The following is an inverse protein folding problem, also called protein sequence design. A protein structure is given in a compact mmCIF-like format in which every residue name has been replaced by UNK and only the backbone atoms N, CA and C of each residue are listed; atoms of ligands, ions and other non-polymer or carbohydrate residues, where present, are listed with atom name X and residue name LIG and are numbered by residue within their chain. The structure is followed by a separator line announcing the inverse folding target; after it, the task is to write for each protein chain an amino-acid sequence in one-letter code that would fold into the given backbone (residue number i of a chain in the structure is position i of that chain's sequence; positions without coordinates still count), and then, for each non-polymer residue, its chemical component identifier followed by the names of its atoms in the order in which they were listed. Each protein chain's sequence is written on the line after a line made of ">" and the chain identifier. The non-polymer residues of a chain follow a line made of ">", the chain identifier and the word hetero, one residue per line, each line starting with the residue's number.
data_IF_594738422317
#
_entry.id   IF_594738422317
#
_cell.length_a   1.000
_cell.length_b   1.000
_cell.length_c   1.000
_cell.angle_alpha   90.00
_cell.angle_beta   90.00
_cell.angle_gamma   90.00
#
_symmetry.space_group_name_H-M   'P 1'
#
loop_
_entity.id
_entity.type
_entity.pdbx_description
1 polymer ?
#
# COMPACT_ATOMS: atom_id res chain seq x y z
N UNK A 1 39.98 -6.47 83.56
CA UNK A 1 40.11 -4.98 82.37
C UNK A 1 40.01 -5.49 81.03
N UNK A 2 38.77 -5.02 80.59
CA UNK A 2 38.75 -4.43 79.25
C UNK A 2 38.71 -4.90 78.13
N UNK A 3 37.33 -5.07 77.90
CA UNK A 3 36.83 -5.38 76.11
C UNK A 3 37.65 -5.26 74.91
N UNK A 4 37.64 -5.73 73.99
CA UNK A 4 37.02 -4.68 72.74
C UNK A 4 37.00 -5.23 71.68
N UNK A 5 35.86 -6.11 71.12
CA UNK A 5 35.46 -6.59 70.05
C UNK A 5 36.56 -5.64 68.93
N UNK A 6 36.44 -6.06 67.39
CA UNK A 6 37.03 -5.50 65.94
C UNK A 6 35.99 -6.20 64.93
N UNK A 7 34.65 -5.72 65.05
CA UNK A 7 33.91 -5.83 63.72
C UNK A 7 34.67 -5.03 62.66
N UNK A 8 35.18 -6.14 61.53
CA UNK A 8 35.25 -5.79 60.01
C UNK A 8 34.45 -5.39 59.14
N UNK A 9 33.38 -4.55 58.93
CA UNK A 9 32.60 -4.51 57.85
C UNK A 9 33.28 -4.21 56.27
N UNK A 10 32.49 -4.99 55.94
CA UNK A 10 33.08 -5.19 54.27
C UNK A 10 31.65 -4.33 53.59
N UNK A 11 32.65 -3.14 53.04
CA UNK A 11 31.39 -1.87 52.45
C UNK A 11 31.81 -2.74 50.74
N UNK A 12 30.29 -3.36 50.41
CA UNK A 12 30.34 -3.34 48.92
C UNK A 12 29.55 -2.56 48.14
N UNK A 13 30.23 -1.75 47.73
CA UNK A 13 30.01 -0.59 46.70
C UNK A 13 28.91 -1.13 45.30
N UNK A 14 27.74 -1.36 45.48
CA UNK A 14 26.76 -1.87 43.92
C UNK A 14 26.74 -0.53 43.57
N UNK A 15 27.19 -0.15 42.51
CA UNK A 15 26.43 1.00 41.31
C UNK A 15 25.60 0.24 40.25
N UNK A 16 24.62 1.30 40.80
CA UNK A 16 23.55 0.55 40.17
C UNK A 16 23.01 1.70 39.20
N UNK A 17 23.36 1.07 38.35
CA UNK A 17 23.39 1.91 36.81
C UNK A 17 21.78 1.91 36.12
N UNK A 18 20.87 3.02 36.62
CA UNK A 18 19.62 3.13 35.68
C UNK A 18 19.83 3.03 34.79
N UNK A 19 19.72 2.03 33.89
CA UNK A 19 19.13 1.91 32.14
C UNK A 19 17.89 2.61 31.77
N UNK A 20 17.98 3.78 31.80
CA UNK A 20 16.71 4.76 31.22
C UNK A 20 16.88 5.07 29.77
N UNK A 21 15.68 4.00 29.20
CA UNK A 21 15.89 4.20 27.73
C UNK A 21 15.05 2.92 27.23
N UNK A 22 14.11 1.76 27.86
CA UNK A 22 13.39 1.49 26.79
C UNK A 22 12.72 2.40 25.75
N UNK A 23 13.73 2.76 24.52
CA UNK A 23 12.66 3.10 23.68
C UNK A 23 11.33 2.65 23.60
N UNK A 24 10.23 3.21 23.08
CA UNK A 24 9.00 2.71 22.56
C UNK A 24 9.36 2.49 21.44
N UNK A 25 9.89 1.17 20.91
CA UNK A 25 8.76 1.00 19.63
C UNK A 25 7.47 0.77 20.14
N UNK A 26 6.92 1.43 19.33
CA UNK A 26 5.41 1.76 19.03
C UNK A 26 5.08 1.06 18.25
N UNK A 27 4.82 -0.42 18.68
CA UNK A 27 3.98 -1.34 17.66
C UNK A 27 2.54 -1.33 18.47
N UNK A 28 1.82 -0.10 17.94
CA UNK A 28 0.06 -0.27 17.89
C UNK A 28 -0.32 0.03 16.80
N UNK A 29 -1.08 -0.62 16.18
CA UNK A 29 -1.85 -1.07 15.11
C UNK A 29 -1.46 -1.65 13.92
N UNK A 30 -0.78 -2.85 13.94
CA UNK A 30 -0.94 -3.48 12.47
C UNK A 30 -2.26 -4.24 11.62
N UNK A 31 -2.18 -3.36 11.14
CA UNK A 31 -3.73 -3.16 10.53
C UNK A 31 -4.23 -2.36 9.48
N UNK A 32 -4.04 -0.80 9.49
CA UNK A 32 -4.34 -0.14 8.62
C UNK A 32 -3.17 1.02 7.74
N UNK A 33 -2.04 0.25 8.51
CA UNK A 33 -0.70 1.50 7.86
C UNK A 33 -0.29 1.53 7.17
N UNK A 34 -0.32 2.31 5.95
CA UNK A 34 -0.02 2.30 4.42
C UNK A 34 1.24 2.27 4.86
N UNK A 35 1.70 1.70 4.30
CA UNK A 35 3.25 1.29 3.93
C UNK A 35 4.30 2.50 3.48
N UNK A 36 5.35 3.03 3.69
CA UNK A 36 6.18 3.90 3.83
C UNK A 36 6.73 3.18 2.00
N UNK A 37 7.06 4.19 1.03
CA UNK A 37 7.39 3.73 -0.63
C UNK A 37 8.49 5.00 -0.86
N UNK A 38 8.82 5.32 0.10
CA UNK A 38 10.28 6.15 0.11
C UNK A 38 10.20 7.59 -0.09
N UNK A 39 11.26 8.20 -0.89
CA UNK A 39 11.31 9.46 -1.25
C UNK A 39 11.14 10.08 -2.56
N UNK A 40 9.93 10.71 -2.89
CA UNK A 40 9.58 10.77 -4.39
C UNK A 40 8.99 12.43 -4.49
N UNK A 41 9.09 12.65 -5.89
CA UNK A 41 8.44 14.19 -6.58
C UNK A 41 6.79 13.61 -6.96
N UNK A 42 6.05 14.52 -6.77
CA UNK A 42 4.43 14.14 -7.21
C UNK A 42 4.73 13.52 -8.66
N UNK A 43 5.26 14.09 -9.32
CA UNK A 43 4.83 13.39 -10.78
C UNK A 43 5.83 12.16 -11.24
N UNK A 44 6.99 12.25 -10.83
CA UNK A 44 7.93 11.04 -10.32
C UNK A 44 7.30 9.90 -9.91
N UNK A 45 6.60 9.78 -9.07
CA UNK A 45 5.83 8.77 -8.31
C UNK A 45 4.19 8.10 -9.16
N UNK A 46 3.99 9.31 -9.96
CA UNK A 46 2.49 9.25 -11.42
C UNK A 46 3.17 8.06 -12.27
N UNK A 47 4.40 9.13 -12.76
CA UNK A 47 5.25 8.37 -13.75
C UNK A 47 5.00 6.86 -13.73
N UNK A 48 5.60 6.94 -12.22
CA UNK A 48 5.65 5.29 -11.83
C UNK A 48 4.78 4.35 -11.93
N UNK A 49 3.76 5.20 -11.11
CA UNK A 49 2.63 4.53 -11.00
C UNK A 49 1.57 4.33 -12.18
N UNK A 50 1.66 5.39 -13.43
CA UNK A 50 0.78 4.97 -14.97
C UNK A 50 1.79 3.73 -15.81
N UNK A 51 3.30 4.12 -15.45
CA UNK A 51 4.37 2.56 -15.89
C UNK A 51 3.57 0.89 -15.53
N UNK A 52 2.91 1.07 -14.11
CA UNK A 52 2.81 -0.28 -13.11
C UNK A 52 1.44 -0.02 -13.74
N UNK A 53 0.26 0.30 -13.64
CA UNK A 53 -1.05 0.25 -14.34
C UNK A 53 -1.29 -0.21 -15.79
N UNK A 54 0.23 0.25 -16.70
CA UNK A 54 0.61 -0.47 -17.78
C UNK A 54 0.84 -2.11 -17.80
N UNK A 55 1.27 -2.09 -17.16
CA UNK A 55 2.03 -3.66 -16.63
C UNK A 55 0.64 -4.79 -16.37
N UNK A 56 -0.34 -3.95 -14.87
CA UNK A 56 -1.30 -4.92 -15.11
C UNK A 56 -2.32 -5.10 -16.29
N UNK A 57 -2.69 -4.02 -16.88
CA UNK A 57 -3.37 -3.39 -18.36
C UNK A 57 -2.68 -4.39 -19.25
N UNK A 58 -1.33 -4.96 -19.21
CA UNK A 58 -1.32 -5.81 -20.25
C UNK A 58 -1.82 -7.23 -19.90
N UNK A 59 -1.48 -7.55 -18.47
CA UNK A 59 -2.11 -8.93 -17.66
C UNK A 59 -3.25 -9.35 -17.92
N UNK A 60 -4.20 -8.12 -18.64
CA UNK A 60 -5.73 -8.52 -18.20
C UNK A 60 -5.91 -9.74 -19.60
N UNK A 61 -5.04 -9.76 -20.92
CA UNK A 61 -4.74 -10.99 -21.97
C UNK A 61 -6.09 -10.79 -23.05
N UNK A 62 -6.89 -9.62 -22.81
CA UNK A 62 -8.43 -9.54 -23.28
C UNK A 62 -8.25 -7.96 -24.50
N UNK A 63 -8.71 -8.24 -25.36
CA UNK A 63 -8.78 -6.78 -26.49
C UNK A 63 -10.17 -6.25 -25.66
N UNK A 64 -10.01 -4.79 -25.84
CA UNK A 64 -10.83 -3.77 -24.83
C UNK A 64 -10.05 -2.59 -25.43
N UNK A 65 -10.70 -1.46 -24.73
CA UNK A 65 -10.59 0.07 -24.43
C UNK A 65 -10.78 0.36 -22.89
N UNK A 66 -9.72 0.80 -22.87
CA UNK A 66 -9.62 1.78 -21.21
C UNK A 66 -9.67 3.23 -21.16
N UNK A 67 -10.20 4.06 -20.17
CA UNK A 67 -10.38 5.00 -19.67
C UNK A 67 -9.61 5.70 -19.88
N UNK A 68 -9.22 7.25 -20.44
CA UNK A 68 -7.88 7.74 -20.50
C UNK A 68 -7.73 8.42 -18.90
N UNK A 69 -7.71 7.99 -17.96
CA UNK A 69 -7.52 8.96 -16.63
C UNK A 69 -6.05 8.91 -16.15
N UNK A 70 -5.62 10.10 -15.79
CA UNK A 70 -4.04 10.13 -15.89
C UNK A 70 -4.23 9.73 -13.68
N UNK A 71 -3.01 9.22 -13.64
CA UNK A 71 -3.09 9.20 -12.15
C UNK A 71 -2.93 10.40 -11.57
N UNK A 72 -3.80 10.62 -9.95
CA UNK A 72 -3.63 11.55 -9.10
C UNK A 72 -3.35 11.26 -7.89
N UNK A 73 -3.13 12.52 -7.26
CA UNK A 73 -2.65 12.96 -5.60
C UNK A 73 -3.53 12.54 -5.00
N UNK A 74 -3.19 11.72 -3.44
CA UNK A 74 -4.58 11.64 -2.26
C UNK A 74 -3.11 11.70 -1.18
N UNK A 75 -3.99 11.68 0.00
CA UNK A 75 -3.15 12.04 1.35
C UNK A 75 -2.80 10.84 1.64
N UNK A 76 -1.87 10.74 2.74
CA UNK A 76 -1.60 9.83 3.53
C UNK A 76 -2.45 9.93 4.85
N UNK A 77 -3.08 9.28 5.70
CA UNK A 77 -3.86 9.01 6.17
C UNK A 77 -2.74 9.20 7.59
N UNK A 78 -3.24 10.12 8.99
CA UNK A 78 -2.62 10.32 9.64
C UNK A 78 -1.12 11.11 9.59
N UNK A 79 -0.64 11.39 8.26
CA UNK A 79 0.74 11.89 8.00
C UNK A 79 0.53 13.58 7.72
N UNK A 80 1.38 14.18 8.04
CA UNK A 80 1.71 15.95 7.47
C UNK A 80 1.58 15.90 6.35
N UNK A 81 0.49 16.56 5.54
CA UNK A 81 -0.38 16.53 4.22
C UNK A 81 0.91 17.46 3.13
N UNK A 82 1.78 18.44 3.69
CA UNK A 82 2.64 19.07 2.67
C UNK A 82 3.68 18.14 3.02
N UNK A 83 4.10 17.29 3.22
CA UNK A 83 5.46 16.43 3.46
C UNK A 83 4.91 14.97 2.80
N UNK A 84 4.08 14.82 3.26
CA UNK A 84 3.78 12.99 2.52
C UNK A 84 2.68 13.13 1.80
N UNK A 85 2.27 11.88 0.94
CA UNK A 85 1.34 11.73 -0.33
C UNK A 85 1.53 10.44 -0.60
N UNK A 86 0.11 10.25 -1.38
CA UNK A 86 0.47 8.72 -2.59
C UNK A 86 -0.44 9.29 -3.78
N UNK A 87 0.05 8.41 -4.72
CA UNK A 87 -0.39 8.02 -5.73
C UNK A 87 -1.40 7.46 -6.01
N UNK A 88 -3.07 7.46 -6.96
CA UNK A 88 -3.73 6.50 -7.20
C UNK A 88 -3.92 6.83 -8.63
N UNK A 89 -4.61 5.46 -9.16
CA UNK A 89 -5.03 5.52 -10.94
C UNK A 89 -5.94 4.80 -10.63
N UNK A 90 -7.04 5.58 -11.00
CA UNK A 90 -8.28 4.61 -11.31
C UNK A 90 -8.72 4.59 -12.73
N UNK A 91 -8.91 3.59 -13.09
CA UNK A 91 -9.64 3.52 -14.44
C UNK A 91 -10.27 1.99 -14.57
N UNK A 92 -11.32 2.66 -16.02
CA UNK A 92 -11.77 1.27 -16.18
C UNK A 92 -11.37 0.73 -17.55
N UNK A 93 -11.82 -1.06 -17.70
CA UNK A 93 -11.33 -1.47 -19.09
C UNK A 93 -12.80 -2.60 -19.34
N UNK A 94 -13.03 -1.58 -20.87
CA UNK A 94 -14.10 -2.37 -21.32
C UNK A 94 -13.62 -3.29 -22.73
N UNK A 95 -13.99 -4.31 -22.63
CA UNK A 95 -13.70 -5.44 -23.25
C UNK A 95 -14.22 -5.48 -24.82
N UNK A 96 -13.80 -5.63 -25.49
CA UNK A 96 -14.32 -5.86 -26.56
C UNK A 96 -15.79 -6.68 -27.05
N UNK A 97 -16.09 -7.47 -26.07
CA UNK A 97 -17.20 -8.49 -26.08
C UNK A 97 -17.88 -8.44 -24.81
N UNK A 98 -18.79 -8.09 -24.19
CA UNK A 98 -19.14 -8.03 -22.88
C UNK A 98 -18.63 -9.33 -22.47
N UNK A 99 -18.87 -10.88 -22.52
CA UNK A 99 -18.58 -12.22 -22.34
C UNK A 99 -17.11 -12.30 -21.73
N UNK A 100 -16.26 -11.31 -22.02
CA UNK A 100 -14.98 -11.64 -21.79
C UNK A 100 -14.17 -11.15 -20.34
N UNK A 101 -15.39 -10.20 -19.46
CA UNK A 101 -14.91 -9.88 -18.20
C UNK A 101 -14.50 -10.87 -17.51
N UNK A 102 -15.22 -11.99 -17.42
CA UNK A 102 -14.82 -13.44 -16.26
C UNK A 102 -13.65 -13.51 -16.74
N UNK A 103 -13.24 -13.52 -18.41
CA UNK A 103 -11.58 -14.19 -18.39
C UNK A 103 -11.24 -12.95 -17.96
N UNK A 104 -10.87 -11.71 -18.33
CA UNK A 104 -9.77 -10.70 -17.96
C UNK A 104 -9.93 -10.88 -16.10
N UNK A 105 -10.93 -11.10 -15.50
CA UNK A 105 -10.86 -11.41 -14.07
C UNK A 105 -10.10 -12.42 -13.44
N UNK A 106 -9.99 -14.15 -14.44
CA UNK A 106 -9.43 -14.87 -13.90
C UNK A 106 -7.89 -14.95 -14.74
N UNK A 107 -7.54 -14.25 -15.84
CA UNK A 107 -6.59 -13.43 -16.20
C UNK A 107 -5.38 -13.05 -15.56
N UNK A 108 -5.84 -12.19 -14.73
CA UNK A 108 -5.14 -11.00 -13.52
C UNK A 108 -5.37 -12.24 -12.66
N UNK A 109 -5.97 -12.99 -11.80
CA UNK A 109 -6.27 -13.97 -10.73
C UNK A 109 -4.54 -15.08 -11.12
N UNK A 110 -4.72 -15.40 -12.26
CA UNK A 110 -3.56 -16.04 -12.67
C UNK A 110 -2.51 -15.27 -12.41
N UNK A 111 -2.29 -14.15 -13.31
CA UNK A 111 -1.03 -13.54 -14.18
C UNK A 111 -0.45 -12.68 -12.93
N UNK A 112 -1.58 -12.15 -12.07
CA UNK A 112 -0.72 -10.95 -10.76
C UNK A 112 0.37 -11.60 -9.89
N UNK A 113 0.12 -13.12 -9.55
CA UNK A 113 0.86 -13.94 -8.52
C UNK A 113 2.39 -14.24 -9.59
N UNK A 114 2.49 -14.48 -10.56
CA UNK A 114 3.62 -14.56 -11.84
C UNK A 114 4.48 -13.53 -11.65
N UNK A 115 3.69 -12.17 -11.72
CA UNK A 115 4.83 -10.94 -11.75
C UNK A 115 4.82 -10.28 -10.14
N UNK A 116 4.39 -11.38 -9.28
CA UNK A 116 5.40 -10.86 -7.80
C UNK A 116 3.90 -10.02 -7.14
N UNK A 117 2.81 -10.45 -7.35
CA UNK A 117 1.62 -9.46 -6.42
C UNK A 117 1.14 -10.80 -6.30
N UNK A 118 0.55 -10.01 -4.54
CA UNK A 118 0.09 -11.44 -3.55
C UNK A 118 -1.29 -10.81 -3.98
N UNK A 119 -2.03 -12.27 -3.98
CA UNK A 119 -4.10 -11.54 -3.67
C UNK A 119 -4.36 -11.70 -2.63
N UNK A 120 -4.73 -11.24 -1.86
CA UNK A 120 -5.10 -10.73 -0.53
C UNK A 120 -6.65 -11.20 -0.35
N UNK A 121 -7.25 -10.42 -1.36
CA UNK A 121 -9.23 -10.96 -1.64
C UNK A 121 -9.29 -11.31 -2.86
N UNK A 122 -10.09 -12.16 -3.04
CA UNK A 122 -11.21 -12.83 -4.14
C UNK A 122 -12.64 -13.26 -4.35
N UNK A 123 -13.29 -12.26 -4.47
CA UNK A 123 -14.94 -12.73 -3.86
C UNK A 123 -15.84 -11.77 -4.46
N UNK A 124 -17.27 -11.94 -4.06
CA UNK A 124 -18.07 -10.85 -3.96
C UNK A 124 -17.52 -9.62 -2.92
N UNK A 125 -17.68 -8.45 -3.98
CA UNK A 125 -17.55 -6.88 -2.41
C UNK A 125 -18.99 -6.61 -2.23
N UNK A 126 -18.97 -5.77 -1.12
CA UNK A 126 -19.78 -5.58 -0.21
C UNK A 126 -20.57 -4.64 -0.60
N UNK A 127 -20.73 -4.39 -1.76
CA UNK A 127 -21.27 -3.59 -2.47
C UNK A 127 -22.82 -4.03 -2.91
N UNK A 128 -24.18 -3.48 -2.94
CA UNK A 128 -25.27 -4.26 -3.15
C UNK A 128 -25.29 -4.58 -4.32
N UNK A 129 -24.66 -4.72 -5.43
CA UNK A 129 -24.33 -5.40 -6.44
C UNK A 129 -23.54 -7.01 -5.98
N UNK A 130 -22.76 -7.01 -5.39
CA UNK A 130 -21.82 -8.24 -5.06
C UNK A 130 -20.92 -8.64 -6.54
N UNK A 131 -20.26 -7.24 -6.40
CA UNK A 131 -19.50 -7.62 -8.05
C UNK A 131 -18.44 -8.63 -7.56
N UNK A 132 -17.56 -9.44 -8.07
CA UNK A 132 -16.69 -9.97 -8.40
C UNK A 132 -15.50 -9.06 -8.09
N UNK A 133 -15.10 -9.37 -6.89
CA UNK A 133 -13.86 -8.19 -6.52
C UNK A 133 -12.46 -9.20 -6.72
N UNK A 134 -10.96 -8.13 -6.92
CA UNK A 134 -9.67 -8.93 -6.40
C UNK A 134 -9.08 -7.60 -5.98
N UNK A 135 -8.17 -8.31 -5.08
CA UNK A 135 -6.90 -7.05 -4.70
C UNK A 135 -6.07 -7.74 -4.17
N UNK A 136 -4.78 -7.06 -4.58
CA UNK A 136 -3.73 -7.43 -4.82
C UNK A 136 -2.57 -6.57 -4.13
N UNK A 137 -1.32 -7.12 -3.32
CA UNK A 137 -0.82 -6.19 -2.65
C UNK A 137 0.71 -6.35 -3.68
N UNK A 138 2.26 -5.30 -3.63
CA UNK A 138 2.93 -5.79 -4.20
C UNK A 138 4.12 -5.44 -3.01
N UNK A 139 4.72 -5.82 -2.26
CA UNK A 139 5.34 -5.03 -1.41
C UNK A 139 6.85 -4.60 -2.14
N UNK A 140 6.84 -5.19 -3.30
CA UNK A 140 8.21 -4.70 -3.67
C UNK A 140 8.06 -3.02 -4.48
N UNK A 141 6.73 -3.25 -5.01
CA UNK A 141 6.36 -1.98 -5.78
C UNK A 141 6.01 -0.89 -4.96
N UNK A 142 5.23 -1.64 -3.58
CA UNK A 142 4.89 -1.08 -2.62
C UNK A 142 3.68 -0.43 -2.83
N UNK A 143 2.74 -1.16 -3.67
CA UNK A 143 1.29 -0.69 -4.47
C UNK A 143 0.41 -2.39 -4.46
N UNK A 144 -0.79 -1.31 -4.01
CA UNK A 144 -1.78 -2.20 -4.16
C UNK A 144 -2.72 -1.96 -5.33
N UNK A 145 -3.65 -2.93 -6.37
CA UNK A 145 -4.63 -2.72 -6.74
C UNK A 145 -5.83 -3.29 -6.38
N UNK A 146 -6.75 -2.73 -6.32
CA UNK A 146 -8.52 -3.13 -6.23
C UNK A 146 -9.13 -3.57 -7.89
N UNK A 147 -9.39 -4.53 -8.31
CA UNK A 147 -10.14 -4.73 -9.25
C UNK A 147 -11.63 -4.80 -8.81
N UNK A 148 -12.85 -4.82 -9.41
CA UNK A 148 -14.59 -4.81 -9.67
C UNK A 148 -14.70 -4.64 -10.67
N UNK A 149 -15.56 -6.43 -10.84
CA UNK A 149 -16.24 -6.48 -12.07
C UNK A 149 -17.39 -6.02 -12.45
N UNK A 150 -17.54 -4.95 -12.66
CA UNK A 150 -18.52 -4.39 -12.57
C UNK A 150 -20.05 -4.77 -13.85
N UNK A 151 -20.05 -5.81 -13.74
CA UNK A 151 -20.65 -6.77 -15.10
C UNK A 151 -22.17 -6.19 -15.17
N UNK A 152 -23.03 -5.52 -14.08
CA UNK A 152 -24.03 -5.17 -14.99
C UNK A 152 -24.44 -3.49 -14.61
N UNK A 153 -23.28 -3.00 -15.08
CA UNK A 153 -22.94 -1.61 -15.99
C UNK A 153 -23.45 -1.73 -17.22
N UNK A 154 -23.78 -0.44 -17.36
CA UNK A 154 -23.48 -0.12 -18.91
C UNK A 154 -22.90 0.56 -19.60
N UNK A 155 -22.08 0.29 -20.47
CA UNK A 155 -21.81 -1.08 -20.89
C UNK A 155 -20.75 -1.57 -19.87
N UNK A 156 -20.71 -2.94 -19.55
CA UNK A 156 -20.14 -3.69 -18.78
C UNK A 156 -18.44 -3.68 -18.44
N UNK A 157 -18.14 -3.09 -17.53
CA UNK A 157 -16.73 -2.88 -17.42
C UNK A 157 -16.00 -3.40 -16.39
N UNK A 158 -14.61 -3.99 -16.28
CA UNK A 158 -13.67 -3.89 -14.91
C UNK A 158 -13.31 -2.35 -14.44
N UNK A 159 -13.66 -2.31 -13.11
CA UNK A 159 -12.81 -0.96 -12.53
C UNK A 159 -11.58 -1.47 -11.75
N UNK A 160 -10.86 -0.57 -12.37
CA UNK A 160 -9.29 -1.14 -11.41
C UNK A 160 -8.87 0.56 -10.46
N UNK A 161 -8.31 0.22 -9.64
CA UNK A 161 -8.02 1.16 -8.47
C UNK A 161 -6.53 0.62 -8.31
N UNK A 162 -6.25 1.34 -8.32
CA UNK A 162 -4.30 1.21 -8.14
C UNK A 162 -3.66 2.40 -6.85
N UNK A 163 -3.33 2.00 -6.03
CA UNK A 163 -2.64 3.40 -5.43
C UNK A 163 -1.19 3.00 -4.43
N UNK A 164 -0.32 3.55 -4.23
CA UNK A 164 0.94 3.74 -3.67
C UNK A 164 0.96 3.40 -2.12
N UNK A 165 1.87 3.06 -1.70
CA UNK A 165 2.37 3.06 -0.57
C UNK A 165 2.57 4.92 -0.53
N UNK A 166 3.04 5.47 0.95
CA UNK A 166 3.23 6.37 1.22
C UNK A 166 4.36 7.44 0.14
N UNK A 167 4.47 7.87 0.02
CA UNK A 167 5.81 8.97 -0.31
C UNK A 167 6.22 10.12 0.97
N UNK A 168 7.25 10.35 1.03
CA UNK A 168 7.86 11.78 1.54
C UNK A 168 8.34 12.59 -0.19
N UNK A 169 7.87 14.02 0.32
CA UNK A 169 8.74 14.51 -0.62
C UNK A 169 9.77 15.06 -0.61
N UNK A 170 10.94 15.50 -1.02
CA UNK A 170 12.43 15.71 -1.18
C UNK A 170 12.23 17.44 -0.31
N UNK A 171 13.26 17.50 0.46
CA UNK A 171 13.69 18.88 1.15
C UNK A 171 13.37 19.90 -0.08
N UNK A 172 12.59 20.52 0.07
CA UNK A 172 12.49 22.12 -0.52
C UNK A 172 11.65 21.97 -1.62
N UNK A 173 11.38 20.96 -1.89
CA UNK A 173 10.40 20.14 -2.90
C UNK A 173 8.73 20.93 -2.18
N UNK A 174 7.60 20.94 -3.23
CA UNK A 174 6.24 21.07 -2.78
C UNK A 174 5.35 19.80 -3.18
N UNK A 175 4.35 19.41 -2.47
CA UNK A 175 3.34 18.65 -3.20
C UNK A 175 2.67 19.09 -4.23
N UNK A 176 2.94 18.51 -5.77
CA UNK A 176 1.92 19.19 -6.93
C UNK A 176 0.71 18.11 -6.54
N UNK A 177 -0.46 18.70 -6.63
CA UNK A 177 -1.95 17.98 -6.96
C UNK A 177 -2.21 17.85 -8.23
N UNK A 178 -2.54 17.15 -8.83
CA UNK A 178 -3.80 17.25 -10.50
C UNK A 178 -4.88 16.46 -10.13
#
# INVERSE_FOLDING_TARGET
>A
MKVKLGASALLVSIALTPLTGCGMNETENTGNTVPSAGTSTSRDAADQMKKLSGEIHGLLGVEGKTSGSNPGIMDCAGKDRERYFRVFHSWSFYPASPGRLDEAMERLRTELPKSGWKISEYGPDTSRNRNLSLTADNDAKKASVNVSQRAKNDPPKLSLMLVSGCYEIPAGQEIERF
#
